data_IF_675972059870
#
_entry.id   IF_675972059870
#
_cell.length_a   1.000
_cell.length_b   1.000
_cell.length_c   1.000
_cell.angle_alpha   90.00
_cell.angle_beta   90.00
_cell.angle_gamma   90.00
#
_symmetry.space_group_name_H-M   'P 1'
#
loop_
_entity.id
_entity.type
_entity.pdbx_description
1 polymer ?
#
# COMPACT_ATOMS: atom_id res chain seq x y z
N UNK A 1 9.12 17.67 12.57
CA UNK A 1 8.78 17.75 13.62
C UNK A 1 8.29 15.77 13.32
N UNK A 2 8.96 15.14 13.80
CA UNK A 2 8.16 13.34 13.28
C UNK A 2 7.28 12.87 14.21
N UNK A 3 5.67 12.95 14.22
CA UNK A 3 4.93 12.34 14.59
C UNK A 3 4.72 10.44 14.74
N UNK A 4 5.10 10.32 15.60
CA UNK A 4 4.82 8.29 15.48
C UNK A 4 3.59 8.39 15.90
N UNK A 5 2.75 7.38 15.01
CA UNK A 5 1.62 6.53 15.45
C UNK A 5 1.50 5.43 15.29
N UNK A 6 1.27 4.34 16.13
CA UNK A 6 0.83 2.73 15.68
C UNK A 6 -1.04 3.07 16.32
N UNK A 7 -1.21 2.29 15.00
CA UNK A 7 -2.19 1.75 14.69
C UNK A 7 -2.92 0.73 15.61
N UNK A 8 -4.37 0.30 15.71
CA UNK A 8 -4.74 -0.71 16.58
C UNK A 8 -4.71 -1.54 15.67
N UNK A 9 -4.48 -2.90 16.46
CA UNK A 9 -4.86 -4.18 15.92
C UNK A 9 -6.09 -4.62 15.59
N UNK A 10 -6.25 -5.22 14.55
CA UNK A 10 -7.83 -5.73 14.12
C UNK A 10 -7.65 -6.93 13.84
N UNK A 11 -8.64 -7.41 13.96
CA UNK A 11 -8.63 -9.31 14.02
C UNK A 11 -9.48 -9.69 12.44
N UNK A 12 -9.39 -10.09 11.83
CA UNK A 12 -10.00 -11.06 11.09
C UNK A 12 -10.48 -12.33 11.51
N UNK A 13 -11.57 -12.53 10.92
CA UNK A 13 -12.63 -13.89 11.18
C UNK A 13 -12.14 -14.74 9.97
N UNK A 14 -11.27 -14.86 9.40
CA UNK A 14 -11.67 -15.50 8.27
C UNK A 14 -9.70 -15.85 8.58
N UNK A 15 -9.98 -16.97 7.63
CA UNK A 15 -8.62 -17.75 6.78
C UNK A 15 -7.23 -17.02 6.21
N UNK A 16 -6.14 -16.78 6.22
CA UNK A 16 -5.09 -16.11 5.96
C UNK A 16 -5.13 -15.97 4.86
N UNK A 17 -4.68 -17.77 3.66
CA UNK A 17 -5.54 -17.43 2.86
C UNK A 17 -6.60 -16.78 1.98
N UNK A 18 -7.70 -16.57 2.53
CA UNK A 18 -8.60 -15.97 1.97
C UNK A 18 -8.62 -14.21 2.26
N UNK A 19 -7.80 -13.95 3.43
CA UNK A 19 -7.47 -12.25 3.69
C UNK A 19 -7.00 -12.42 2.76
N UNK A 20 -5.24 -12.90 2.34
CA UNK A 20 -4.63 -12.22 1.23
C UNK A 20 -5.17 -12.06 -0.16
N UNK A 21 -6.05 -13.61 -0.76
CA UNK A 21 -6.95 -13.23 -1.58
C UNK A 21 -7.55 -12.22 -2.17
N UNK A 22 -8.37 -11.48 -0.91
CA UNK A 22 -9.02 -9.73 -1.06
C UNK A 22 -8.27 -9.26 -0.84
N UNK A 23 -7.08 -9.85 -0.39
CA UNK A 23 -6.00 -8.31 -0.18
C UNK A 23 -5.64 -7.72 -1.56
N UNK A 24 -5.42 -9.23 -2.32
CA UNK A 24 -4.55 -8.40 -3.83
C UNK A 24 -5.65 -8.17 -4.68
N UNK A 25 -6.71 -8.48 -4.08
CA UNK A 25 -8.12 -7.70 -5.03
C UNK A 25 -8.19 -6.43 -4.95
N UNK A 26 -7.54 -5.90 -4.15
CA UNK A 26 -7.03 -4.12 -4.42
C UNK A 26 -6.50 -3.38 -5.32
N UNK A 27 -5.70 -4.24 -5.73
CA UNK A 27 -4.84 -3.84 -7.10
C UNK A 27 -5.27 -4.35 -8.39
N UNK A 28 -4.93 -3.34 -9.71
CA UNK A 28 -4.31 -2.15 -9.38
C UNK A 28 -5.34 -0.92 -9.09
N UNK A 29 -6.78 -1.14 -8.71
CA UNK A 29 -7.71 -0.62 -8.43
C UNK A 29 -8.59 -0.70 -7.56
N UNK A 30 -9.04 -0.02 -6.74
CA UNK A 30 -10.40 -0.23 -5.16
C UNK A 30 -10.97 0.64 -5.20
N UNK A 31 -12.43 -0.06 -6.18
CA UNK A 31 -13.92 0.95 -5.71
C UNK A 31 -13.75 1.02 -4.20
N UNK A 32 -14.04 0.71 -3.30
CA UNK A 32 -13.71 0.92 -1.33
C UNK A 32 -12.85 1.48 -1.16
N UNK A 33 -12.31 1.94 -1.97
CA UNK A 33 -10.94 3.26 -1.50
C UNK A 33 -10.79 3.70 -2.69
N UNK A 34 -12.12 4.82 -2.27
CA UNK A 34 -12.53 6.21 -3.29
C UNK A 34 -11.02 6.79 -3.28
N UNK A 35 -10.04 6.76 -2.71
CA UNK A 35 -9.07 7.88 -2.43
C UNK A 35 -7.96 7.05 -3.63
N UNK A 36 -7.95 6.11 -3.43
CA UNK A 36 -6.79 5.34 -4.23
C UNK A 36 -6.92 4.94 -5.46
N UNK A 37 -6.46 6.15 -6.48
CA UNK A 37 -6.57 6.55 -7.89
C UNK A 37 -5.69 4.78 -9.14
N UNK A 38 -4.77 4.30 -8.24
CA UNK A 38 -4.71 3.45 -8.84
C UNK A 38 -2.87 2.76 -8.65
N UNK A 39 -2.39 2.10 -8.95
CA UNK A 39 -0.75 1.41 -8.58
C UNK A 39 -0.62 0.57 -10.24
N UNK A 40 1.02 0.50 -10.15
CA UNK A 40 1.68 0.38 -10.96
C UNK A 40 2.90 -0.62 -10.42
N UNK A 41 2.88 -1.85 -11.11
CA UNK A 41 4.14 -2.76 -10.54
C UNK A 41 5.77 -2.27 -10.84
N UNK A 42 6.47 -1.93 -10.13
CA UNK A 42 7.52 -1.62 -9.96
C UNK A 42 9.08 -2.78 -10.08
N UNK A 43 8.37 -3.29 -9.45
CA UNK A 43 9.78 -4.43 -9.02
C UNK A 43 8.35 -6.22 -8.73
N UNK A 44 8.77 -7.21 -8.96
CA UNK A 44 8.16 -8.54 -8.45
C UNK A 44 9.30 -9.81 -9.08
N UNK A 45 9.14 -10.47 -7.39
CA UNK A 45 9.71 -11.51 -7.45
C UNK A 45 8.93 -12.78 -6.74
N UNK A 46 9.35 -14.14 -7.14
CA UNK A 46 8.68 -15.52 -6.41
C UNK A 46 9.90 -16.23 -6.82
N UNK A 47 10.05 -16.89 -5.33
CA UNK A 47 10.85 -17.88 -5.11
C UNK A 47 10.17 -19.01 -5.89
N UNK A 48 11.39 -19.73 -6.42
CA UNK A 48 11.47 -21.19 -7.15
C UNK A 48 10.71 -22.16 -6.67
N UNK A 49 9.88 -22.20 -5.35
CA UNK A 49 9.56 -22.92 -4.45
C UNK A 49 7.74 -22.52 -4.74
N UNK A 50 7.48 -21.08 -5.34
CA UNK A 50 6.56 -20.40 -4.89
C UNK A 50 6.28 -19.90 -3.33
N UNK A 51 6.73 -19.98 -2.20
CA UNK A 51 6.44 -19.74 -0.63
C UNK A 51 6.25 -18.41 -0.83
N UNK A 52 7.16 -17.55 -1.66
CA UNK A 52 8.00 -15.96 -1.10
C UNK A 52 7.42 -15.57 -2.41
N UNK A 53 6.49 -14.69 -1.98
CA UNK A 53 6.28 -13.70 -3.41
C UNK A 53 6.67 -12.17 -2.82
N UNK A 54 7.25 -11.00 -3.69
CA UNK A 54 7.26 -9.90 -3.81
C UNK A 54 7.31 -9.42 -4.17
N UNK A 55 6.32 -8.36 -4.08
CA UNK A 55 5.99 -6.97 -5.29
C UNK A 55 5.86 -5.70 -4.70
N UNK A 56 6.56 -4.54 -5.48
CA UNK A 56 6.65 -3.29 -5.24
C UNK A 56 5.62 -2.73 -6.17
N UNK A 57 5.18 -1.81 -5.96
CA UNK A 57 4.37 -0.98 -6.40
C UNK A 57 4.29 0.41 -6.08
N UNK A 58 4.28 1.50 -7.10
CA UNK A 58 4.39 2.67 -7.22
C UNK A 58 2.75 3.51 -7.32
N UNK A 59 2.07 3.59 -6.21
CA UNK A 59 0.50 3.74 -5.52
C UNK A 59 0.42 5.27 -5.82
N UNK A 60 -0.57 5.54 -6.39
CA UNK A 60 -1.72 6.95 -6.57
C UNK A 60 -2.69 7.34 -5.55
N UNK A 61 -2.69 8.18 -4.99
CA UNK A 61 -3.59 8.81 -4.05
C UNK A 61 -3.95 10.00 -4.32
N UNK A 62 -5.37 10.04 -4.09
CA UNK A 62 -5.70 11.37 -4.31
C UNK A 62 -5.85 12.08 -2.98
N UNK A 63 -5.23 13.12 -2.55
CA UNK A 63 -5.37 13.98 -1.53
C UNK A 63 -6.50 14.56 -1.15
N UNK A 64 -7.30 14.15 -0.42
CA UNK A 64 -8.59 14.60 0.29
C UNK A 64 -7.69 16.18 1.12
N UNK A 65 -7.88 16.69 0.71
CA UNK A 65 -7.14 17.90 1.42
C UNK A 65 -8.41 19.46 1.45
N UNK A 66 -8.54 19.76 2.90
CA UNK A 66 -9.14 20.92 2.93
C UNK A 66 -8.69 22.23 1.38
N UNK A 67 -9.22 22.92 1.06
CA UNK A 67 -9.20 23.59 -0.07
C UNK A 67 -7.45 24.90 0.07
N UNK A 68 -7.75 25.12 0.75
CA UNK A 68 -6.40 26.10 1.44
C UNK A 68 -4.86 24.95 1.39
N UNK A 69 -5.26 23.78 1.65
CA UNK A 69 -4.14 22.95 2.01
C UNK A 69 -3.83 22.62 0.26
N UNK A 70 -4.50 22.21 -0.04
CA UNK A 70 -4.33 21.94 -2.05
C UNK A 70 -3.56 23.35 -2.52
N UNK A 71 -4.34 24.78 -2.14
CA UNK A 71 -3.69 25.83 -2.77
C UNK A 71 -1.74 25.64 -2.33
N UNK A 72 -1.68 25.00 -1.01
CA UNK A 72 -0.20 25.75 -0.66
C UNK A 72 0.49 24.77 -0.66
N UNK A 73 0.28 23.16 -1.26
CA UNK A 73 0.83 22.16 -1.44
C UNK A 73 1.13 21.59 -2.97
N UNK A 74 0.09 22.48 -3.64
CA UNK A 74 0.04 22.44 -5.23
C UNK A 74 -0.06 20.91 -5.74
N UNK A 75 -0.31 19.98 -5.26
CA UNK A 75 -0.08 18.40 -5.65
C UNK A 75 -1.90 18.13 -5.24
N UNK A 76 -2.28 17.77 -6.72
CA UNK A 76 -3.26 16.52 -6.53
C UNK A 76 -3.58 15.28 -5.99
N UNK A 77 -2.35 14.77 -6.20
CA UNK A 77 -1.91 13.67 -6.47
C UNK A 77 -0.70 13.36 -5.58
N UNK A 78 -0.62 12.19 -4.63
CA UNK A 78 0.23 11.96 -3.77
C UNK A 78 1.16 10.61 -4.46
N UNK A 79 2.24 10.26 -4.04
CA UNK A 79 2.59 9.03 -4.96
C UNK A 79 3.19 8.20 -3.49
N UNK A 80 3.19 6.56 -3.69
CA UNK A 80 3.95 5.87 -2.42
C UNK A 80 4.32 5.10 -2.89
N UNK A 81 5.93 4.64 -2.72
CA UNK A 81 6.08 3.04 -2.66
C UNK A 81 5.62 2.50 -1.95
N UNK A 82 5.32 1.07 -2.16
CA UNK A 82 4.55 -0.13 -1.23
C UNK A 82 5.08 -1.41 -1.67
N UNK A 83 6.09 -1.89 -0.86
CA UNK A 83 6.74 -2.91 -0.82
C UNK A 83 5.93 -4.07 0.07
N UNK A 84 5.56 -5.19 -0.81
CA UNK A 84 5.06 -5.99 -0.43
C UNK A 84 5.65 -7.67 -0.48
N UNK A 85 6.07 -8.39 0.76
CA UNK A 85 6.25 -9.26 0.80
C UNK A 85 5.37 -10.84 1.67
N UNK A 86 4.85 -11.05 1.10
CA UNK A 86 3.87 -12.21 1.54
C UNK A 86 4.90 -13.80 1.29
N UNK A 87 5.24 -14.09 2.92
CA UNK A 87 5.49 -15.24 3.09
C UNK A 87 4.28 -16.58 3.17
N UNK A 88 4.12 -17.35 2.52
CA UNK A 88 3.17 -18.78 2.78
C UNK A 88 3.48 -19.79 3.79
N UNK A 89 4.71 -19.87 3.87
CA UNK A 89 4.92 -20.94 4.96
C UNK A 89 4.97 -20.28 6.30
N UNK A 90 5.40 -18.74 6.59
CA UNK A 90 5.01 -18.35 7.69
C UNK A 90 3.96 -17.66 7.93
N UNK A 91 2.87 -17.96 6.80
CA UNK A 91 1.32 -16.80 7.22
C UNK A 91 1.47 -15.28 7.25
N UNK A 92 2.57 -14.84 6.81
CA UNK A 92 2.85 -13.27 6.94
C UNK A 92 2.53 -12.74 5.58
N UNK A 93 2.49 -11.42 5.56
CA UNK A 93 2.19 -9.98 4.49
C UNK A 93 3.02 -9.10 5.78
N UNK A 94 4.25 -8.79 5.14
CA UNK A 94 4.82 -7.37 5.56
C UNK A 94 4.74 -6.62 4.47
N UNK A 95 4.49 -5.57 4.84
CA UNK A 95 3.57 -4.16 3.82
C UNK A 95 4.87 -2.64 4.60
N UNK A 96 5.71 -2.62 3.63
CA UNK A 96 6.53 -1.48 3.89
C UNK A 96 6.28 -0.47 2.49
N UNK A 97 6.13 0.91 3.55
CA UNK A 97 5.40 1.83 2.30
C UNK A 97 6.02 3.17 3.09
N UNK A 98 6.47 3.79 1.78
CA UNK A 98 6.95 5.06 1.76
C UNK A 98 6.40 6.65 1.22
N UNK A 99 6.53 7.65 1.25
CA UNK A 99 5.65 8.84 0.25
C UNK A 99 7.23 9.16 -0.32
N UNK A 100 6.90 8.86 -1.82
CA UNK A 100 7.85 9.36 -2.89
C UNK A 100 7.88 10.64 -3.31
N UNK A 101 6.69 11.46 -3.21
CA UNK A 101 6.64 12.62 -3.49
C UNK A 101 6.81 13.68 -2.45
N UNK A 102 7.10 13.52 -1.75
CA UNK A 102 7.79 14.77 -0.51
C UNK A 102 8.82 14.02 0.16
N UNK A 103 9.78 12.94 -0.38
CA UNK A 103 10.86 12.31 -0.03
C UNK A 103 11.65 13.47 0.52
N UNK A 104 11.98 14.38 -0.53
CA UNK A 104 13.00 15.30 -0.40
C UNK A 104 13.09 16.89 0.78
N UNK A 105 11.28 17.02 1.35
CA UNK A 105 10.96 17.62 1.98
C UNK A 105 11.36 17.47 3.64
#
# INVERSE_FOLDING_TARGET
>A
MVQKYQSPIRIYKYPFELVMAAYEKRFPTCKMIPVFLGSDTTYEYNSEDGAVYIIERRCRLNVEAPYLLKKIIGVDVVYFIQKNTLDRRARTLKIEAYNESFHEL
#
